data_IF_487263889409
#
_entry.id   IF_487263889409
#
_cell.length_a   1.000
_cell.length_b   1.000
_cell.length_c   1.000
_cell.angle_alpha   90.00
_cell.angle_beta   90.00
_cell.angle_gamma   90.00
#
_symmetry.space_group_name_H-M   'P 1'
#
loop_
_entity.id
_entity.type
_entity.pdbx_description
1 polymer ?
#
# COMPACT_ATOMS: atom_id res chain seq x y z
N UNK A 1 -6.46 -8.01 -17.68
CA UNK A 1 -7.98 -7.86 -17.23
C UNK A 1 -8.66 -6.42 -17.83
N UNK A 2 -9.29 -6.38 -17.83
CA UNK A 2 -10.23 -4.92 -18.28
C UNK A 2 -9.93 -3.53 -18.20
N UNK A 3 -9.64 -3.76 -16.87
CA UNK A 3 -8.77 -2.47 -16.44
C UNK A 3 -7.29 -2.48 -16.47
N UNK A 4 -6.75 -3.19 -17.17
CA UNK A 4 -5.21 -3.28 -17.34
C UNK A 4 -4.46 -3.97 -16.17
N UNK A 5 -5.07 -4.31 -15.25
CA UNK A 5 -4.28 -5.13 -13.76
C UNK A 5 -3.78 -6.86 -14.79
N UNK A 6 -2.37 -7.14 -14.34
CA UNK A 6 -2.26 -8.31 -14.59
C UNK A 6 -2.00 -9.64 -13.47
N UNK A 7 -2.77 -9.14 -12.17
CA UNK A 7 -3.07 -9.75 -11.00
C UNK A 7 -3.93 -9.08 -10.67
N UNK A 8 -4.54 -10.16 -9.63
CA UNK A 8 -5.24 -9.32 -8.11
C UNK A 8 -4.78 -10.06 -6.90
N UNK A 9 -5.07 -8.98 -5.85
CA UNK A 9 -4.50 -9.29 -4.45
C UNK A 9 -6.03 -9.54 -3.51
N UNK A 10 -6.09 -11.09 -3.37
CA UNK A 10 -6.91 -11.16 -2.20
C UNK A 10 -6.29 -11.37 -1.10
N UNK A 11 -7.08 -11.12 0.00
CA UNK A 11 -6.88 -10.94 2.10
C UNK A 11 -7.21 -12.74 2.09
N UNK A 12 -6.63 -13.43 2.72
CA UNK A 12 -6.77 -14.59 3.51
C UNK A 12 -5.76 -15.81 3.47
N UNK A 13 -6.14 -16.36 4.41
CA UNK A 13 -5.43 -17.73 4.40
C UNK A 13 -6.05 -18.72 3.73
N UNK A 14 -6.16 -19.84 4.63
CA UNK A 14 -6.97 -21.08 4.39
C UNK A 14 -8.06 -20.93 3.99
N UNK A 15 -9.00 -20.13 4.61
CA UNK A 15 -10.23 -19.90 4.31
C UNK A 15 -10.68 -19.56 2.37
N UNK A 16 -9.81 -18.86 2.07
CA UNK A 16 -9.92 -18.17 1.12
C UNK A 16 -8.83 -19.00 -0.21
N UNK A 17 -8.21 -19.83 0.04
CA UNK A 17 -7.75 -20.78 -0.87
C UNK A 17 -8.68 -21.64 -1.68
N UNK A 18 -9.18 -22.00 -1.42
CA UNK A 18 -10.53 -22.31 -2.15
C UNK A 18 -11.26 -21.45 -3.83
N UNK A 19 -11.60 -20.45 -2.93
CA UNK A 19 -11.97 -19.03 -3.88
C UNK A 19 -10.59 -18.75 -4.98
N UNK A 20 -9.24 -18.73 -4.39
CA UNK A 20 -8.31 -18.56 -4.92
C UNK A 20 -7.85 -19.38 -6.21
N UNK A 21 -8.18 -20.89 -5.71
CA UNK A 21 -7.95 -22.14 -6.53
C UNK A 21 -8.94 -21.40 -7.97
N UNK A 22 -10.00 -21.81 -7.69
CA UNK A 22 -11.09 -21.24 -8.67
C UNK A 22 -11.04 -20.01 -9.63
N UNK A 23 -9.85 -19.39 -9.37
CA UNK A 23 -9.51 -17.83 -9.92
C UNK A 23 -8.42 -17.81 -10.56
N UNK A 24 -7.37 -18.94 -10.16
CA UNK A 24 -6.28 -19.31 -10.90
C UNK A 24 -6.64 -20.05 -12.05
N UNK A 25 -7.25 -21.61 -11.98
CA UNK A 25 -8.37 -22.18 -12.78
C UNK A 25 -8.72 -21.42 -13.90
N UNK A 26 -9.27 -20.43 -14.12
CA UNK A 26 -10.12 -19.28 -14.54
C UNK A 26 -8.97 -18.65 -15.85
N UNK A 27 -7.58 -18.76 -15.37
CA UNK A 27 -6.36 -18.11 -15.68
C UNK A 27 -6.36 -16.37 -15.33
N UNK A 28 -6.45 -16.35 -14.08
CA UNK A 28 -5.99 -14.99 -13.70
C UNK A 28 -5.36 -15.06 -12.60
N UNK A 29 -4.28 -14.58 -12.17
CA UNK A 29 -2.95 -14.57 -11.34
C UNK A 29 -3.52 -13.54 -10.13
N UNK A 30 -3.17 -14.16 -9.23
CA UNK A 30 -3.81 -14.33 -7.57
C UNK A 30 -2.47 -13.68 -7.04
N UNK A 31 -2.13 -12.95 -6.39
CA UNK A 31 -1.30 -12.41 -5.15
C UNK A 31 -2.07 -12.85 -3.90
N UNK A 32 -1.70 -13.64 -2.80
CA UNK A 32 -2.38 -13.55 -1.92
C UNK A 32 -2.08 -12.90 -0.48
N UNK A 33 -2.35 -12.66 0.40
CA UNK A 33 -2.14 -11.37 1.80
C UNK A 33 -2.47 -12.36 2.92
N UNK A 34 -1.73 -12.52 3.90
CA UNK A 34 -1.63 -12.71 5.36
C UNK A 34 -1.15 -12.02 6.30
N UNK A 35 -1.16 -11.85 7.22
CA UNK A 35 -0.96 -11.26 8.56
C UNK A 35 -2.27 -10.70 8.96
N UNK A 36 -1.68 -9.57 9.03
CA UNK A 36 -2.28 -8.33 9.41
C UNK A 36 -3.54 -8.52 8.25
N UNK A 37 -4.95 -8.44 7.35
CA UNK A 37 -5.56 -8.13 6.58
C UNK A 37 -6.30 -7.12 7.18
N UNK A 38 -6.31 -5.62 6.50
CA UNK A 38 -7.10 -4.70 6.67
C UNK A 38 -8.55 -5.05 6.52
N UNK A 39 -8.66 -5.54 5.69
CA UNK A 39 -10.58 -5.66 5.13
C UNK A 39 -11.25 -6.39 6.60
N UNK A 40 -10.70 -7.17 7.62
CA UNK A 40 -11.26 -7.84 8.56
C UNK A 40 -9.91 -7.24 9.93
N UNK A 41 -9.74 -6.24 9.62
CA UNK A 41 -8.99 -5.56 11.51
C UNK A 41 -10.03 -5.22 12.28
N UNK A 42 -10.97 -5.07 12.18
CA UNK A 42 -11.72 -5.21 13.32
C UNK A 42 -12.35 -6.25 13.70
N UNK A 43 -12.66 -7.63 12.87
CA UNK A 43 -12.85 -9.04 13.33
C UNK A 43 -11.53 -9.02 14.53
N UNK A 44 -10.24 -8.71 14.15
CA UNK A 44 -9.14 -9.24 15.35
C UNK A 44 -8.65 -7.44 15.81
N UNK A 45 -9.64 -6.92 16.10
CA UNK A 45 -9.18 -6.02 17.33
C UNK A 45 -8.70 -5.32 17.22
N UNK A 46 -8.76 -4.39 15.80
CA UNK A 46 -7.61 -3.10 15.60
C UNK A 46 -6.76 -3.80 14.05
N UNK A 47 -5.90 -2.53 13.75
CA UNK A 47 -4.44 -3.01 13.49
C UNK A 47 -3.44 -3.46 14.46
N UNK A 48 -3.25 -4.82 14.38
CA UNK A 48 -2.80 -5.62 15.60
C UNK A 48 -1.78 -6.56 14.99
N UNK A 49 -0.25 -6.58 15.50
CA UNK A 49 0.55 -7.41 14.89
C UNK A 49 0.03 -9.06 15.11
N UNK A 50 0.02 -9.71 13.84
CA UNK A 50 -0.06 -11.50 14.18
C UNK A 50 1.21 -11.88 14.37
N UNK A 51 0.76 -13.50 14.67
CA UNK A 51 1.50 -14.65 14.77
C UNK A 51 2.24 -14.20 16.16
N UNK A 52 2.28 -13.31 17.18
CA UNK A 52 2.73 -13.48 18.39
C UNK A 52 2.52 -14.47 19.25
N UNK A 53 1.96 -15.68 19.20
CA UNK A 53 2.20 -16.91 19.49
C UNK A 53 2.67 -17.86 18.84
N UNK A 54 3.19 -18.94 19.44
CA UNK A 54 3.06 -20.14 18.75
C UNK A 54 1.99 -20.84 17.39
N UNK A 55 0.89 -20.84 18.07
CA UNK A 55 -0.21 -21.18 17.41
C UNK A 55 -0.04 -19.68 15.95
N UNK A 56 -0.54 -19.04 16.04
CA UNK A 56 -0.43 -17.83 15.52
C UNK A 56 0.60 -17.73 14.56
N UNK A 57 1.95 -18.06 14.87
CA UNK A 57 2.81 -18.55 13.74
C UNK A 57 2.54 -19.63 13.02
N UNK A 58 2.28 -21.17 13.86
CA UNK A 58 1.97 -22.26 13.03
C UNK A 58 0.80 -21.88 12.15
N UNK A 59 -0.58 -21.29 12.70
CA UNK A 59 -1.35 -20.86 11.50
C UNK A 59 -1.11 -19.85 10.15
N UNK A 60 -0.23 -19.00 10.50
CA UNK A 60 0.75 -18.12 9.68
C UNK A 60 1.11 -18.86 8.55
N UNK A 61 2.22 -19.76 8.85
CA UNK A 61 2.75 -21.03 7.74
C UNK A 61 1.78 -21.71 6.96
N UNK A 62 0.75 -22.01 7.81
CA UNK A 62 -0.41 -23.14 7.05
C UNK A 62 -1.06 -22.56 6.31
N UNK A 63 -1.44 -20.68 6.25
CA UNK A 63 -2.10 -20.20 5.48
C UNK A 63 -1.30 -19.57 4.07
N UNK A 64 0.19 -19.56 4.25
CA UNK A 64 0.93 -19.41 3.05
C UNK A 64 0.99 -20.78 2.33
N UNK A 65 1.48 -21.90 3.01
CA UNK A 65 1.51 -23.01 2.06
C UNK A 65 -0.23 -23.37 1.56
N UNK A 66 -1.47 -23.09 2.28
CA UNK A 66 -2.55 -23.30 1.54
C UNK A 66 -2.87 -22.18 -0.05
N UNK A 67 -2.21 -21.15 0.47
CA UNK A 67 -2.47 -20.44 -0.63
C UNK A 67 -1.17 -20.21 -1.83
N UNK A 68 -0.14 -20.99 -1.09
CA UNK A 68 0.63 -21.55 -2.57
C UNK A 68 0.25 -22.46 -3.33
N UNK A 69 -0.38 -23.70 -2.62
CA UNK A 69 -0.94 -25.07 -3.01
C UNK A 69 -1.87 -24.62 -4.27
N UNK A 70 -2.93 -23.65 -3.22
CA UNK A 70 -4.07 -22.50 -4.45
C UNK A 70 -3.39 -21.81 -5.71
N UNK A 71 -2.17 -21.82 -5.65
CA UNK A 71 -1.39 -21.16 -6.86
C UNK A 71 -1.34 -19.71 -7.03
N UNK A 72 -1.29 -19.36 -5.88
CA UNK A 72 -0.72 -17.55 -5.99
C UNK A 72 1.13 -17.86 -6.81
N UNK A 73 0.97 -16.27 -7.32
CA UNK A 73 2.13 -16.34 -7.71
C UNK A 73 2.84 -15.21 -6.93
N UNK A 74 2.41 -15.04 -5.84
CA UNK A 74 3.09 -14.04 -4.78
C UNK A 74 2.26 -14.43 -3.27
N UNK A 75 3.02 -13.79 -2.25
CA UNK A 75 2.55 -13.89 -1.35
C UNK A 75 2.66 -12.10 -0.08
N UNK A 76 1.96 -11.24 0.07
CA UNK A 76 1.90 -10.41 1.22
C UNK A 76 1.79 -10.86 2.28
N UNK A 77 2.80 -10.29 3.08
CA UNK A 77 2.64 -10.80 4.39
C UNK A 77 2.67 -9.34 5.57
N UNK A 78 1.96 -9.20 6.08
CA UNK A 78 1.70 -8.09 6.53
C UNK A 78 1.65 -7.93 7.98
N UNK A 79 2.04 -7.48 9.07
CA UNK A 79 2.25 -6.84 10.22
C UNK A 79 2.78 -7.98 11.07
N UNK A 80 3.65 -8.61 10.95
CA UNK A 80 3.94 -9.60 11.87
C UNK A 80 5.28 -10.06 12.33
N UNK A 81 5.61 -10.59 13.25
CA UNK A 81 7.16 -10.91 13.94
C UNK A 81 8.27 -11.49 12.65
N UNK A 82 9.40 -10.56 12.62
CA UNK A 82 9.97 -10.80 11.54
C UNK A 82 10.61 -12.51 11.36
N UNK A 83 10.95 -13.01 12.63
CA UNK A 83 10.57 -14.20 12.22
C UNK A 83 9.76 -15.30 12.14
N UNK A 84 8.76 -14.74 12.44
CA UNK A 84 7.56 -15.91 11.83
C UNK A 84 7.81 -15.83 10.48
N UNK A 85 7.94 -14.29 9.46
CA UNK A 85 7.98 -14.00 8.13
C UNK A 85 9.33 -15.07 7.49
N UNK A 86 10.18 -15.32 8.30
CA UNK A 86 11.17 -16.45 8.14
C UNK A 86 10.97 -17.52 7.83
N UNK A 87 10.27 -17.96 8.87
CA UNK A 87 9.93 -19.03 9.05
C UNK A 87 8.64 -19.66 7.81
N UNK A 88 8.08 -18.57 7.21
CA UNK A 88 7.02 -18.45 6.17
C UNK A 88 7.85 -18.72 5.09
N UNK A 89 8.77 -18.17 4.71
CA UNK A 89 9.99 -18.36 3.84
C UNK A 89 10.57 -19.18 3.68
N UNK A 90 11.23 -20.17 4.90
CA UNK A 90 11.28 -21.33 4.31
C UNK A 90 10.26 -22.57 4.35
N UNK A 91 9.16 -22.44 4.16
CA UNK A 91 7.97 -22.86 3.81
C UNK A 91 7.48 -22.80 2.77
N UNK A 92 7.74 -22.12 1.95
CA UNK A 92 7.17 -22.04 0.85
C UNK A 92 7.81 -21.09 -0.26
N UNK A 93 7.94 -21.45 -1.65
CA UNK A 93 8.66 -21.07 -2.88
C UNK A 93 8.26 -19.95 -3.47
N UNK A 94 6.75 -19.70 -3.32
CA UNK A 94 6.24 -18.28 -4.04
C UNK A 94 7.37 -16.91 -3.84
N UNK A 95 7.13 -15.84 -4.50
CA UNK A 95 7.89 -14.93 -3.58
C UNK A 95 6.98 -13.96 -2.59
N UNK A 96 7.86 -13.55 -1.74
CA UNK A 96 7.00 -12.42 -0.82
C UNK A 96 7.77 -11.06 -0.35
N UNK A 97 6.51 -10.73 -0.34
CA UNK A 97 6.31 -9.27 -0.28
C UNK A 97 5.99 -8.62 1.24
N UNK A 98 6.60 -8.18 2.25
CA UNK A 98 6.83 -7.28 2.83
C UNK A 98 6.30 -6.21 3.40
N UNK A 99 5.48 -6.22 4.31
CA UNK A 99 5.29 -4.71 5.00
C UNK A 99 5.02 -4.81 6.53
N UNK A 100 5.82 -4.47 7.21
CA UNK A 100 6.34 -4.73 8.31
C UNK A 100 5.87 -5.62 9.36
N UNK A 101 7.13 -6.96 8.16
CA UNK A 101 7.11 -8.28 8.47
C UNK A 101 8.70 -8.43 8.54
N UNK A 102 9.52 -7.66 8.84
CA UNK A 102 10.87 -7.45 8.61
C UNK A 102 12.04 -8.01 7.49
N UNK A 103 13.11 -8.09 7.52
CA UNK A 103 14.10 -8.15 5.95
C UNK A 103 14.20 -10.04 5.28
N UNK A 104 13.23 -10.74 5.82
CA UNK A 104 13.30 -11.83 5.49
C UNK A 104 12.53 -12.26 4.32
N UNK A 105 12.31 -11.21 3.47
CA UNK A 105 11.05 -11.41 2.27
C UNK A 105 12.02 -10.67 1.43
N UNK A 106 11.56 -11.38 -0.10
CA UNK A 106 12.03 -10.88 -1.29
C UNK A 106 11.80 -9.81 -1.74
N UNK A 107 11.09 -8.71 -1.42
CA UNK A 107 10.80 -7.25 -1.55
C UNK A 107 10.28 -6.57 -0.66
N UNK A 108 10.20 -5.87 -0.48
CA UNK A 108 9.27 -4.79 0.67
C UNK A 108 7.95 -3.61 -0.30
N UNK A 109 6.92 -3.68 0.82
CA UNK A 109 6.05 -3.01 -0.12
C UNK A 109 5.39 -1.66 1.08
N UNK A 110 5.28 -0.82 0.79
CA UNK A 110 4.82 0.72 1.59
C UNK A 110 3.89 1.28 0.94
N UNK A 111 2.71 1.95 1.77
CA UNK A 111 2.29 3.00 0.70
C UNK A 111 2.91 4.22 0.13
N UNK A 112 2.93 4.43 -0.87
CA UNK A 112 3.28 5.80 -1.36
C UNK A 112 3.12 7.25 0.10
N UNK A 113 2.04 7.45 0.21
CA UNK A 113 1.79 8.45 0.88
C UNK A 113 2.66 8.78 2.69
N UNK A 114 3.04 7.56 2.89
CA UNK A 114 2.98 6.88 4.05
C UNK A 114 4.78 7.20 4.17
N UNK A 115 5.14 6.42 2.93
CA UNK A 115 6.52 6.39 2.52
C UNK A 115 7.31 7.80 2.38
N UNK A 116 6.05 8.93 1.89
CA UNK A 116 6.67 10.27 1.32
C UNK A 116 6.46 11.18 2.57
N UNK A 117 5.61 10.93 3.58
CA UNK A 117 5.40 11.63 4.67
C UNK A 117 4.42 12.68 4.32
N UNK A 118 3.47 12.58 3.67
CA UNK A 118 2.36 13.35 2.86
C UNK A 118 1.18 13.68 3.87
N UNK A 119 1.19 12.44 5.11
CA UNK A 119 -0.17 12.72 5.97
C UNK A 119 0.82 13.54 7.58
N UNK A 120 0.13 13.55 8.48
CA UNK A 120 -0.24 14.42 9.77
C UNK A 120 -0.20 13.54 10.34
N UNK A 121 0.30 13.30 11.53
CA UNK A 121 -0.80 12.40 12.91
C UNK A 121 -0.25 11.02 13.25
N UNK A 122 -1.01 9.99 12.08
CA UNK A 122 -0.41 8.15 12.80
C UNK A 122 0.62 8.16 11.44
N UNK A 123 1.81 7.28 12.43
CA UNK A 123 2.56 6.46 11.50
C UNK A 123 2.58 5.44 12.12
N UNK A 124 2.46 4.38 11.77
CA UNK A 124 2.58 2.89 11.76
C UNK A 124 4.20 2.48 12.31
N UNK A 125 4.75 1.96 13.05
CA UNK A 125 5.79 1.65 13.48
C UNK A 125 7.01 1.11 12.43
N UNK A 126 6.06 0.53 11.19
CA UNK A 126 6.58 -0.09 10.44
C UNK A 126 7.59 0.67 9.67
N UNK A 127 6.75 2.07 9.30
CA UNK A 127 6.76 2.91 8.63
C UNK A 127 8.13 3.76 8.37
N UNK A 128 9.18 4.01 7.28
CA UNK A 128 10.24 5.10 7.21
C UNK A 128 9.80 6.15 6.34
N UNK A 129 9.83 7.29 7.05
CA UNK A 129 9.46 8.53 5.80
C UNK A 129 11.15 8.36 5.11
N UNK A 130 10.71 8.66 3.55
CA UNK A 130 11.93 9.26 3.06
C UNK A 130 11.66 10.17 2.49
N UNK A 131 10.49 10.93 2.58
CA UNK A 131 10.69 12.03 2.03
C UNK A 131 9.56 13.24 3.27
N UNK A 132 9.73 14.48 3.36
CA UNK A 132 8.79 14.88 4.11
C UNK A 132 7.57 16.27 3.21
N UNK A 133 7.09 15.44 2.72
CA UNK A 133 6.41 16.45 0.83
C UNK A 133 5.53 16.90 1.41
N UNK A 134 4.46 16.54 2.76
CA UNK A 134 3.69 17.37 3.52
C UNK A 134 4.01 18.78 3.75
N UNK A 135 5.09 19.12 4.58
CA UNK A 135 6.04 20.51 4.40
C UNK A 135 6.05 21.06 3.41
N UNK A 136 6.55 20.58 2.15
CA UNK A 136 6.52 21.20 0.84
C UNK A 136 5.38 21.49 0.31
N UNK A 137 4.58 20.72 0.46
CA UNK A 137 2.65 20.71 -0.10
C UNK A 137 2.16 22.45 1.03
N UNK A 138 2.38 22.51 1.88
CA UNK A 138 1.81 23.45 2.61
C UNK A 138 2.46 24.63 2.93
N UNK A 139 4.17 24.60 2.68
CA UNK A 139 4.97 25.77 2.33
C UNK A 139 4.46 26.46 0.44
N UNK A 140 4.15 25.24 -0.28
CA UNK A 140 3.67 26.28 -1.79
C UNK A 140 2.14 26.46 -1.61
N UNK A 141 1.33 26.15 -1.00
CA UNK A 141 0.24 26.53 -0.79
C UNK A 141 0.20 27.79 -0.45
N UNK A 142 1.03 28.10 1.01
CA UNK A 142 0.66 29.01 1.98
C UNK A 142 0.78 30.54 0.77
N UNK A 143 2.40 29.87 0.27
CA UNK A 143 2.99 31.34 -0.75
C UNK A 143 2.46 31.33 -1.70
N UNK A 144 1.34 30.47 -2.13
CA UNK A 144 0.17 31.01 -3.28
C UNK A 144 -1.04 31.91 -2.47
N UNK A 145 -1.15 31.51 -1.46
CA UNK A 145 -2.23 32.34 -1.12
C UNK A 145 -1.51 33.81 -0.89
N UNK A 146 -0.35 33.75 0.18
CA UNK A 146 0.31 34.52 0.12
C UNK A 146 0.38 35.93 -1.26
N UNK A 147 0.80 35.38 -2.23
CA UNK A 147 1.12 36.00 -3.23
C UNK A 147 0.38 36.22 -4.18
N UNK A 148 -1.20 35.53 -4.32
CA UNK A 148 -2.48 35.90 -4.86
C UNK A 148 -3.32 37.26 -4.00
N UNK A 149 -3.08 37.26 -2.64
CA UNK A 149 -3.18 38.07 -1.84
C UNK A 149 -2.79 39.57 -1.50
N UNK A 150 -0.72 39.42 -1.76
CA UNK A 150 -0.59 40.91 -2.13
C UNK A 150 -0.72 40.97 -3.80
N UNK A 151 -1.30 40.07 -4.69
CA UNK A 151 -1.11 40.48 -6.12
C UNK A 151 0.20 40.33 -6.90
N UNK A 152 1.11 39.58 -6.08
CA UNK A 152 2.60 39.72 -6.66
C UNK A 152 2.21 37.99 -7.65
N UNK A 153 1.49 36.89 -7.36
CA UNK A 153 0.74 36.38 -8.71
C UNK A 153 -0.91 36.32 -8.83
N UNK A 154 -1.19 36.20 -10.32
CA UNK A 154 0.09 36.24 -11.28
C UNK A 154 0.59 37.65 -11.86
N UNK A 155 1.99 37.24 -11.91
CA UNK A 155 2.72 38.39 -13.18
C UNK A 155 2.77 38.61 -13.96
N UNK A 156 2.86 39.17 -15.13
CA UNK A 156 3.15 38.91 -16.35
C UNK A 156 3.60 37.68 -17.21
N UNK A 157 4.60 37.30 -16.56
CA UNK A 157 5.23 36.05 -16.99
C UNK A 157 4.39 34.98 -16.44
N UNK A 158 3.52 35.07 -16.20
CA UNK A 158 2.00 33.83 -15.67
C UNK A 158 1.04 34.26 -16.55
N UNK A 159 0.90 35.34 -17.14
CA UNK A 159 -0.11 35.88 -17.77
C UNK A 159 -0.04 36.06 -19.32
N UNK A 160 -1.27 35.69 -19.86
CA UNK A 160 -1.36 35.92 -21.49
C UNK A 160 -1.53 37.53 -21.85
N UNK A 161 -0.27 38.64 -21.55
CA UNK A 161 -0.38 39.63 -22.30
C UNK A 161 -0.92 40.27 -23.52
N UNK A 162 -1.31 39.77 -24.22
CA UNK A 162 -1.79 40.26 -25.64
C UNK A 162 -2.85 41.29 -25.47
N UNK A 163 -2.79 42.18 -25.91
CA UNK A 163 -3.62 43.48 -26.27
C UNK A 163 -4.62 42.94 -26.81
N UNK A 164 -6.02 43.05 -26.71
CA UNK A 164 -7.10 43.03 -27.27
C UNK A 164 -7.72 43.84 -28.22
N UNK A 165 -8.33 44.65 -28.70
CA UNK A 165 -9.49 45.67 -28.97
C UNK A 165 -10.61 44.97 -28.65
N UNK A 166 -11.11 45.98 -27.75
CA UNK A 166 -12.54 44.89 -27.17
C UNK A 166 -13.56 46.30 -27.80
N UNK A 167 -14.46 46.03 -28.36
CA UNK A 167 -14.96 46.54 -29.41
C UNK A 167 -16.61 47.21 -27.61
N UNK A 168 -17.03 48.29 -28.30
CA UNK A 168 -18.12 48.41 -27.11
C UNK A 168 -19.15 47.46 -27.33
N UNK A 169 -19.75 46.89 -26.77
CA UNK A 169 -20.53 45.96 -26.37
C UNK A 169 -22.01 46.67 -26.75
N UNK A 170 -22.15 48.09 -26.43
CA UNK A 170 -23.19 48.99 -26.15
C UNK A 170 -22.95 50.12 -26.07
#
# INVERSE_FOLDING_TARGET
METGCDCIKLEGGETVAPTIRRIVDAGISVVGHIGLTPQTATSVGGFKVQGGTPEGAAQLIRDAKALEEAGVVAIVLECMPSMVSKAVGEAVSVPLLGIGAGPYVDCQVLVTQDLLGMYNGFKPKFVKHFAGIRQEMVAGLNRFHEETLSGEFPSPEYSFNKSVEIPKLY
#
